data_IF_046826098753
#
_entry.id   IF_046826098753
#
_cell.length_a   1.000
_cell.length_b   1.000
_cell.length_c   1.000
_cell.angle_alpha   90.00
_cell.angle_beta   90.00
_cell.angle_gamma   90.00
#
_symmetry.space_group_name_H-M   'P 1'
#
loop_
_entity.id
_entity.type
_entity.pdbx_description
1 polymer ?
#
# COMPACT_ATOMS: atom_id res chain seq x y z
N UNK A 1 -7.81 2.19 30.50
CA UNK A 1 -8.29 1.12 29.28
C UNK A 1 -7.35 1.77 27.87
N UNK A 2 -6.94 1.19 27.08
CA UNK A 2 -5.58 1.86 25.95
C UNK A 2 -6.61 1.45 24.64
N UNK A 3 -7.05 2.37 24.04
CA UNK A 3 -7.51 2.29 23.10
C UNK A 3 -6.42 2.32 21.70
N UNK A 4 -6.53 2.12 20.79
CA UNK A 4 -5.38 1.75 19.58
C UNK A 4 -6.05 1.30 18.33
N UNK A 5 -5.78 1.87 17.01
CA UNK A 5 -6.27 1.59 15.94
C UNK A 5 -4.68 1.00 15.06
N UNK A 6 -5.20 -0.03 14.38
CA UNK A 6 -3.95 -1.07 13.82
C UNK A 6 -4.82 -1.06 12.46
N UNK A 7 -4.22 -0.65 11.80
CA UNK A 7 -4.26 -0.36 9.93
C UNK A 7 -3.01 -1.39 9.02
N UNK A 8 -3.87 -2.54 8.94
CA UNK A 8 -3.04 -3.76 8.70
C UNK A 8 -3.04 -3.37 6.84
N UNK A 9 -1.80 -3.40 6.18
CA UNK A 9 -1.83 -2.93 5.25
C UNK A 9 -0.40 -3.39 4.24
N UNK A 10 -0.46 -2.75 2.68
CA UNK A 10 1.11 -2.93 2.39
C UNK A 10 1.14 -1.96 1.49
N UNK A 11 2.47 -1.21 1.62
CA UNK A 11 2.91 0.16 0.50
C UNK A 11 2.85 -0.18 -1.04
N UNK A 12 2.80 -1.93 -1.13
CA UNK A 12 3.08 -1.96 -3.04
C UNK A 12 1.66 -2.20 -3.35
N UNK A 13 0.17 -1.82 -2.02
CA UNK A 13 -1.07 -2.39 -2.49
C UNK A 13 -1.76 -1.30 -3.02
N UNK A 14 -2.82 -1.56 -3.99
CA UNK A 14 -3.12 -0.85 -5.22
C UNK A 14 -4.43 0.29 -4.54
N UNK A 15 -5.13 -0.87 -3.60
CA UNK A 15 -6.40 -1.10 -2.78
C UNK A 15 -5.74 0.10 -1.71
N UNK A 16 -4.62 0.10 -0.87
CA UNK A 16 -3.96 0.93 0.32
C UNK A 16 -3.76 2.31 -0.21
N UNK A 17 -3.34 2.02 -1.78
CA UNK A 17 -3.28 3.75 -2.34
C UNK A 17 -4.16 4.34 -2.46
N UNK A 18 -5.33 3.66 -2.75
CA UNK A 18 -6.89 4.24 -3.28
C UNK A 18 -7.06 4.86 -1.54
N UNK A 19 -6.75 3.86 -0.69
CA UNK A 19 -6.92 4.35 0.30
C UNK A 19 -6.48 5.33 1.23
N UNK A 20 -5.30 5.65 1.05
CA UNK A 20 -4.66 6.71 1.54
C UNK A 20 -5.12 8.15 1.95
N UNK A 21 -6.01 8.63 1.60
CA UNK A 21 -6.32 9.93 1.81
C UNK A 21 -7.51 9.75 2.66
N UNK A 22 -8.55 8.91 2.76
CA UNK A 22 -9.15 8.26 4.14
C UNK A 22 -8.47 8.16 5.06
N UNK A 23 -7.38 7.15 4.84
CA UNK A 23 -6.39 6.92 6.20
C UNK A 23 -5.74 8.20 6.66
N UNK A 24 -5.54 9.42 5.79
CA UNK A 24 -4.88 10.23 6.62
C UNK A 24 -5.98 10.91 7.26
N UNK A 25 -6.75 11.57 6.64
CA UNK A 25 -8.27 11.59 7.34
C UNK A 25 -8.41 11.40 8.78
N UNK A 26 -8.35 9.72 8.87
CA UNK A 26 -8.94 8.82 10.03
C UNK A 26 -7.94 9.48 10.77
N UNK A 27 -6.33 9.38 10.39
CA UNK A 27 -5.49 9.39 11.57
C UNK A 27 -5.05 10.90 11.98
N UNK A 28 -5.64 12.07 11.66
CA UNK A 28 -5.65 13.27 11.87
C UNK A 28 -6.60 13.07 13.16
N UNK A 29 -7.87 12.52 12.81
CA UNK A 29 -9.13 12.44 14.10
C UNK A 29 -8.41 11.50 14.70
N UNK A 30 -8.08 10.37 14.65
CA UNK A 30 -7.81 9.82 15.92
C UNK A 30 -6.45 10.01 16.97
N UNK A 31 -5.94 11.05 16.26
CA UNK A 31 -4.66 12.11 16.88
C UNK A 31 -5.25 13.11 17.81
N UNK A 32 -6.09 13.72 17.18
CA UNK A 32 -7.20 14.66 17.87
C UNK A 32 -7.59 13.97 19.03
N UNK A 33 -8.37 12.47 19.12
CA UNK A 33 -9.01 12.09 20.11
C UNK A 33 -8.00 11.15 21.28
N UNK A 34 -6.54 11.78 20.97
CA UNK A 34 -5.33 10.76 21.82
C UNK A 34 -5.79 9.13 21.63
N UNK A 35 -6.10 8.77 20.28
CA UNK A 35 -5.61 7.47 20.05
C UNK A 35 -4.77 7.00 19.08
N UNK A 36 -3.81 6.49 19.86
CA UNK A 36 -3.19 5.81 18.77
C UNK A 36 -2.88 4.95 17.33
N UNK A 37 -2.69 5.82 16.13
CA UNK A 37 -2.53 4.46 14.88
C UNK A 37 -1.27 3.72 14.57
N UNK A 38 -1.30 2.59 14.27
CA UNK A 38 0.03 2.00 14.22
C UNK A 38 -0.63 1.41 12.89
N UNK A 39 0.73 1.16 11.95
CA UNK A 39 1.05 0.57 10.74
C UNK A 39 1.40 -0.83 10.75
N UNK A 40 0.42 -2.51 10.62
CA UNK A 40 1.08 -3.30 10.48
C UNK A 40 1.14 -3.64 8.74
N UNK A 41 2.30 -4.11 8.45
CA UNK A 41 2.54 -4.32 7.25
C UNK A 41 2.56 -6.05 6.57
N UNK A 42 1.53 -6.29 6.15
CA UNK A 42 0.93 -7.56 5.68
C UNK A 42 1.96 -8.43 4.72
N UNK A 43 2.87 -8.07 4.21
CA UNK A 43 3.53 -8.79 2.93
C UNK A 43 3.17 -9.50 1.83
N UNK A 44 2.47 -8.85 1.18
CA UNK A 44 0.92 -9.28 0.62
C UNK A 44 0.81 -10.08 -0.44
N UNK A 45 2.64 -9.80 -1.14
CA UNK A 45 2.95 -10.86 -2.23
C UNK A 45 4.06 -11.33 -2.04
N UNK A 46 4.44 -12.52 -2.75
CA UNK A 46 5.89 -13.26 -1.84
C UNK A 46 6.12 -13.44 -3.54
N UNK A 47 6.02 -13.10 -5.01
CA UNK A 47 6.62 -13.61 -6.21
C UNK A 47 8.23 -13.58 -5.71
N UNK A 48 9.05 -14.73 -6.86
CA UNK A 48 10.21 -14.73 -6.90
C UNK A 48 10.79 -14.30 -8.57
N UNK A 49 9.75 -14.21 -9.14
CA UNK A 49 9.84 -14.28 -10.93
C UNK A 49 8.96 -13.25 -11.03
N UNK A 50 9.84 -12.61 -12.53
CA UNK A 50 9.24 -11.52 -12.95
C UNK A 50 7.76 -11.73 -13.43
N UNK A 51 7.00 -10.41 -13.51
CA UNK A 51 5.75 -10.40 -14.02
C UNK A 51 5.88 -10.67 -15.31
N UNK A 52 4.48 -12.27 -15.58
CA UNK A 52 4.52 -12.17 -17.08
C UNK A 52 3.69 -11.11 -17.39
N UNK A 53 3.77 -11.58 -18.88
CA UNK A 53 2.79 -10.33 -19.87
C UNK A 53 1.20 -10.31 -19.44
N UNK A 54 0.68 -11.80 -18.71
CA UNK A 54 -0.45 -11.75 -17.97
C UNK A 54 -0.85 -11.30 -16.38
N UNK A 55 0.62 -11.48 -16.01
CA UNK A 55 0.36 -10.69 -14.45
C UNK A 55 0.37 -9.07 -14.80
N UNK A 56 0.88 -8.62 -15.77
CA UNK A 56 1.10 -7.47 -15.94
C UNK A 56 -0.50 -6.60 -16.17
N UNK A 57 -0.69 -7.29 -17.18
CA UNK A 57 -2.25 -6.99 -17.42
C UNK A 57 -3.35 -7.34 -16.40
N UNK A 58 -3.23 -7.61 -15.56
CA UNK A 58 -3.78 -7.89 -14.34
C UNK A 58 -3.58 -6.77 -13.68
N UNK A 59 -2.37 -6.84 -12.89
CA UNK A 59 -1.54 -5.69 -12.21
C UNK A 59 -2.60 -4.09 -12.78
N UNK A 60 -2.03 -3.93 -14.06
CA UNK A 60 -2.74 -2.76 -14.74
C UNK A 60 -4.48 -2.48 -14.45
N UNK A 61 -5.01 -3.79 -14.36
CA UNK A 61 -6.47 -4.01 -14.88
C UNK A 61 -7.41 -3.67 -13.13
N UNK A 62 -6.52 -4.15 -11.69
CA UNK A 62 -6.92 -3.50 -10.33
C UNK A 62 -6.10 -2.13 -10.02
N UNK A 63 -5.16 -1.40 -11.19
CA UNK A 63 -4.98 0.09 -10.99
C UNK A 63 -6.21 0.66 -11.46
N UNK A 64 -6.57 0.68 -13.13
CA UNK A 64 -7.54 0.91 -13.68
C UNK A 64 -8.74 0.66 -12.62
N UNK A 65 -9.24 -0.10 -12.09
CA UNK A 65 -10.48 -0.30 -11.04
C UNK A 65 -10.35 0.63 -9.97
N UNK A 66 -9.18 0.40 -9.21
CA UNK A 66 -9.04 1.85 -7.91
C UNK A 66 -8.82 3.07 -8.29
N UNK A 67 -8.41 3.64 -9.54
CA UNK A 67 -8.27 4.73 -10.19
C UNK A 67 -10.01 5.20 -10.07
N UNK A 68 -10.52 4.36 -10.68
CA UNK A 68 -12.31 4.61 -11.23
C UNK A 68 -13.24 5.02 -10.03
N UNK A 69 -12.57 3.96 -9.48
CA UNK A 69 -13.29 4.25 -7.58
C UNK A 69 -12.85 5.11 -6.86
N UNK A 70 -11.93 5.71 -6.29
CA UNK A 70 -10.79 6.78 -5.85
C UNK A 70 -10.43 7.80 -6.09
N UNK A 71 -10.29 7.56 -7.49
CA UNK A 71 -9.89 9.02 -8.40
C UNK A 71 -7.70 8.92 -8.06
N UNK A 72 -7.74 8.32 -7.14
CA UNK A 72 -6.09 8.12 -6.75
C UNK A 72 -5.24 7.73 -8.25
N UNK A 73 -3.96 8.78 -8.66
CA UNK A 73 -3.56 8.74 -9.62
C UNK A 73 -2.56 7.67 -9.90
N UNK A 74 -2.40 6.82 -10.84
CA UNK A 74 -1.21 5.79 -10.76
C UNK A 74 -0.54 5.86 -12.72
N UNK A 75 0.72 5.75 -12.42
CA UNK A 75 1.26 5.46 -13.96
C UNK A 75 1.30 4.46 -14.46
N UNK A 76 0.43 4.64 -15.26
CA UNK A 76 0.10 3.24 -16.36
C UNK A 76 0.73 3.15 -17.40
N UNK A 77 1.74 4.05 -18.12
CA UNK A 77 3.12 3.97 -18.81
C UNK A 77 3.94 3.48 -18.53
N UNK A 78 4.26 3.67 -17.25
CA UNK A 78 5.97 3.54 -16.80
C UNK A 78 5.67 2.82 -15.13
N UNK A 79 4.69 2.63 -14.94
CA UNK A 79 4.15 2.13 -13.42
C UNK A 79 4.98 0.92 -13.14
N UNK A 80 4.90 0.31 -14.21
CA UNK A 80 5.66 -1.34 -14.01
C UNK A 80 6.41 -1.63 -14.44
N UNK A 81 7.96 -1.81 -14.19
CA UNK A 81 9.11 -1.76 -14.90
C UNK A 81 8.96 -2.80 -15.42
N UNK A 82 10.20 -2.39 -16.59
CA UNK A 82 10.32 -4.84 -17.65
C UNK A 82 11.15 -5.11 -16.19
N UNK A 83 10.83 -6.43 -16.18
CA UNK A 83 11.61 -7.48 -15.67
C UNK A 83 10.71 -6.96 -13.82
N UNK A 84 9.90 -6.53 -13.17
CA UNK A 84 9.87 -6.58 -12.21
C UNK A 84 9.14 -7.49 -11.44
N UNK A 85 9.82 -7.97 -10.41
CA UNK A 85 9.16 -9.34 -9.77
C UNK A 85 8.49 -8.44 -8.67
N UNK A 86 7.11 -8.80 -8.46
CA UNK A 86 6.16 -7.98 -7.59
C UNK A 86 6.22 -8.54 -6.06
N UNK A 87 7.18 -8.45 -5.40
CA UNK A 87 7.58 -9.02 -3.76
C UNK A 87 7.53 -8.23 -2.90
N UNK A 88 6.44 -7.62 -2.05
CA UNK A 88 6.20 -6.47 -1.33
C UNK A 88 7.36 -6.52 0.31
N UNK A 89 8.02 -7.56 0.27
CA UNK A 89 8.38 -7.91 1.70
C UNK A 89 9.57 -6.44 1.60
N UNK A 90 10.37 -6.63 0.75
CA UNK A 90 11.37 -5.36 0.64
C UNK A 90 10.72 -3.56 1.18
N UNK A 91 9.85 -3.83 0.41
CA UNK A 91 9.24 -2.02 0.95
C UNK A 91 8.31 -2.22 1.93
N UNK A 92 7.95 -3.37 2.48
CA UNK A 92 7.55 -3.34 4.11
C UNK A 92 8.46 -3.45 4.82
N UNK A 93 9.57 -4.09 4.96
CA UNK A 93 10.70 -4.18 5.89
C UNK A 93 11.52 -2.63 6.23
N UNK A 94 11.18 -2.01 4.89
CA UNK A 94 12.02 -0.43 4.49
C UNK A 94 10.59 0.58 5.29
N UNK A 95 9.42 0.56 5.36
CA UNK A 95 8.55 1.00 6.57
C UNK A 95 8.86 0.38 7.51
N UNK A 96 8.79 -0.88 8.35
CA UNK A 96 8.93 -1.04 9.71
C UNK A 96 10.30 -0.05 10.09
N UNK A 97 11.54 0.07 9.35
CA UNK A 97 12.85 0.48 9.52
C UNK A 97 12.67 2.00 9.83
N UNK A 98 11.73 2.38 8.83
CA UNK A 98 11.77 3.68 8.87
C UNK A 98 10.89 4.06 9.97
N UNK A 99 9.84 3.25 10.72
CA UNK A 99 8.74 3.69 11.34
C UNK A 99 10.07 3.64 13.11
N UNK A 100 11.28 2.84 13.13
CA UNK A 100 11.87 2.97 14.51
C UNK A 100 12.95 4.23 14.05
N UNK A 101 12.78 5.12 13.19
CA UNK A 101 14.00 5.75 12.90
C UNK A 101 13.87 7.62 13.84
N UNK A 102 11.46 7.10 13.98
CA UNK A 102 11.16 8.58 14.63
C UNK A 102 11.73 8.40 16.07
#
# INVERSE_FOLDING_TARGET
MHTRLLYVMDPMCSWCWGFAPVLQALAEQAAACGVPLELVVGGLRQERAALDPAGRVRILGHWQAVNAMTGQLFNFHDGLPEGLVYHTEPACRALVTARQLD
#
